data_IF_848911448315
#
_entry.id   IF_848911448315
#
_cell.length_a   1.000
_cell.length_b   1.000
_cell.length_c   1.000
_cell.angle_alpha   90.00
_cell.angle_beta   90.00
_cell.angle_gamma   90.00
#
_symmetry.space_group_name_H-M   'P 1'
#
loop_
_entity.id
_entity.type
_entity.pdbx_description
1 polymer ?
#
# COMPACT_ATOMS: atom_id res chain seq x y z
N UNK A 1 16.46 27.78 -32.69
CA UNK A 1 15.45 26.98 -31.61
C UNK A 1 16.24 26.08 -30.71
N UNK A 2 15.80 25.89 -29.74
CA UNK A 2 16.30 25.21 -28.60
C UNK A 2 16.00 23.67 -28.94
N UNK A 3 17.24 22.91 -28.70
CA UNK A 3 16.95 21.74 -28.84
C UNK A 3 15.95 20.94 -27.67
N UNK A 4 14.42 20.69 -28.39
CA UNK A 4 13.95 19.86 -27.10
C UNK A 4 14.48 19.74 -26.15
N UNK A 5 15.45 18.49 -26.53
CA UNK A 5 16.30 17.53 -25.57
C UNK A 5 17.32 17.85 -24.40
N UNK A 6 17.80 19.12 -25.11
CA UNK A 6 18.12 20.35 -24.19
C UNK A 6 17.84 21.25 -22.93
N UNK A 7 16.56 21.58 -23.42
CA UNK A 7 15.19 21.93 -22.81
C UNK A 7 15.08 21.02 -21.81
N UNK A 8 14.95 20.21 -22.12
CA UNK A 8 14.37 18.93 -21.13
C UNK A 8 15.28 18.88 -20.02
N UNK A 9 16.69 18.57 -20.44
CA UNK A 9 17.90 18.46 -19.79
C UNK A 9 17.79 19.23 -18.27
N UNK A 10 17.63 20.44 -19.24
CA UNK A 10 17.78 21.88 -17.90
C UNK A 10 16.94 22.17 -17.56
N UNK A 11 15.27 21.79 -17.61
CA UNK A 11 14.05 21.70 -16.29
C UNK A 11 14.65 20.55 -15.26
N UNK A 12 14.65 19.50 -15.94
CA UNK A 12 15.30 18.71 -15.03
C UNK A 12 16.47 18.65 -14.15
N UNK A 13 17.36 19.36 -14.60
CA UNK A 13 18.55 19.62 -13.68
C UNK A 13 18.40 20.84 -12.40
N UNK A 14 17.49 21.95 -13.21
CA UNK A 14 17.05 22.97 -12.51
C UNK A 14 16.28 22.28 -11.60
N UNK A 15 15.11 21.26 -11.63
CA UNK A 15 14.00 21.03 -10.61
C UNK A 15 14.67 19.96 -9.48
N UNK A 16 15.81 18.93 -10.04
CA UNK A 16 16.85 18.11 -9.16
C UNK A 16 17.85 19.32 -8.13
N UNK A 17 18.12 20.25 -8.58
CA UNK A 17 19.03 21.52 -8.10
C UNK A 17 18.45 21.80 -6.63
N UNK A 18 16.97 22.67 -7.31
CA UNK A 18 16.33 22.87 -6.00
C UNK A 18 15.77 21.56 -4.92
N UNK A 19 15.77 20.63 -5.07
CA UNK A 19 15.11 19.37 -4.66
C UNK A 19 16.62 19.47 -3.36
N UNK A 20 17.77 19.44 -4.03
CA UNK A 20 19.10 19.27 -2.96
C UNK A 20 19.04 20.81 -2.28
N UNK A 21 19.10 21.17 -3.14
CA UNK A 21 18.59 23.04 -1.84
C UNK A 21 17.47 23.53 -0.96
N UNK A 22 16.42 21.99 -0.61
CA UNK A 22 15.28 21.75 0.20
C UNK A 22 15.95 20.81 0.95
N UNK A 23 16.49 19.59 0.57
CA UNK A 23 17.42 19.24 1.48
C UNK A 23 18.31 19.41 2.54
N UNK A 24 19.26 20.66 2.10
CA UNK A 24 20.02 21.21 2.95
C UNK A 24 19.40 21.90 3.77
N UNK A 25 18.10 22.93 3.54
CA UNK A 25 17.60 23.81 3.89
C UNK A 25 16.47 23.04 4.86
N UNK A 26 16.04 21.84 5.20
CA UNK A 26 15.00 21.82 5.97
C UNK A 26 13.85 22.36 6.69
N UNK A 27 12.89 22.95 6.80
CA UNK A 27 12.44 23.92 7.66
C UNK A 27 12.72 23.16 9.14
N UNK A 28 13.28 23.98 10.04
CA UNK A 28 13.22 23.54 11.80
C UNK A 28 11.45 22.94 12.00
N UNK A 29 10.41 23.72 11.93
CA UNK A 29 9.12 23.21 11.90
C UNK A 29 8.71 21.90 11.85
N UNK A 30 9.93 21.23 10.88
CA UNK A 30 9.27 19.99 10.01
C UNK A 30 9.37 18.78 11.12
N UNK A 31 9.75 19.23 12.04
CA UNK A 31 9.86 17.73 13.08
C UNK A 31 8.73 17.93 13.87
N UNK A 32 8.41 19.47 14.42
CA UNK A 32 7.11 19.43 15.15
C UNK A 32 6.03 19.02 14.16
N UNK A 33 5.98 19.35 13.07
CA UNK A 33 4.89 19.43 12.17
C UNK A 33 4.74 17.83 12.12
N UNK A 34 5.69 16.94 11.59
CA UNK A 34 5.72 15.39 11.92
C UNK A 34 4.91 15.28 13.28
N UNK A 35 5.21 15.64 14.57
CA UNK A 35 5.02 15.07 15.76
C UNK A 35 3.32 15.66 15.75
N UNK A 36 3.01 16.60 15.76
CA UNK A 36 1.33 17.18 15.93
C UNK A 36 0.82 16.23 14.65
N UNK A 37 1.42 15.94 13.60
CA UNK A 37 0.33 15.00 12.55
C UNK A 37 -0.12 13.57 13.29
N UNK A 38 0.88 13.02 13.73
CA UNK A 38 1.45 11.71 14.41
C UNK A 38 0.28 11.61 15.61
N UNK A 39 0.63 12.72 16.56
CA UNK A 39 0.09 12.90 17.83
C UNK A 39 -2.13 13.18 17.54
N UNK A 40 -2.54 13.48 16.05
CA UNK A 40 -3.59 13.76 15.88
C UNK A 40 -4.53 12.80 15.64
N UNK A 41 -5.65 13.26 16.48
CA UNK A 41 -7.20 12.40 16.47
C UNK A 41 -7.90 12.40 15.37
N UNK A 42 -8.03 13.60 14.93
CA UNK A 42 -8.48 13.97 13.63
C UNK A 42 -7.72 13.88 12.25
N UNK A 43 -8.18 14.70 10.91
CA UNK A 43 -7.47 14.35 9.86
C UNK A 43 -6.57 15.36 9.81
N UNK A 44 -5.58 15.23 8.82
CA UNK A 44 -5.03 16.48 7.97
C UNK A 44 -6.08 16.61 6.38
N UNK A 45 -6.35 17.96 6.77
CA UNK A 45 -6.89 18.95 5.71
C UNK A 45 -6.14 19.56 4.75
N UNK A 46 -6.00 18.86 3.37
CA UNK A 46 -4.86 19.74 2.60
C UNK A 46 -5.36 20.49 1.66
N UNK A 47 -5.05 21.76 1.42
CA UNK A 47 -5.70 22.94 0.63
C UNK A 47 -4.49 23.38 0.08
N UNK A 48 -5.21 24.40 -1.05
CA UNK A 48 -4.45 24.99 -1.96
C UNK A 48 -5.00 25.39 -3.35
N UNK A 49 -4.90 26.58 -4.07
CA UNK A 49 -5.55 26.78 -5.10
C UNK A 49 -4.84 26.43 -6.14
N UNK A 50 -5.33 26.23 -7.71
CA UNK A 50 -4.76 26.13 -8.85
C UNK A 50 -4.37 24.97 -9.06
N UNK A 51 -2.32 25.00 -9.12
CA UNK A 51 -1.49 24.07 -9.40
C UNK A 51 -1.21 23.52 -7.96
N UNK A 52 -1.12 24.53 -6.89
CA UNK A 52 -0.79 23.99 -5.70
C UNK A 52 -2.10 23.24 -5.12
N UNK A 53 -3.41 23.50 -5.74
CA UNK A 53 -4.51 22.43 -5.24
C UNK A 53 -4.62 21.19 -6.02
N UNK A 54 -3.55 20.99 -6.90
CA UNK A 54 -3.70 19.75 -7.44
C UNK A 54 -2.49 18.85 -7.09
N UNK A 55 -1.63 19.01 -6.34
CA UNK A 55 -0.40 19.17 -5.55
C UNK A 55 -0.48 18.10 -4.02
N UNK A 56 -1.78 19.57 -3.63
CA UNK A 56 -2.72 18.74 -2.52
C UNK A 56 -3.45 18.10 -2.30
N UNK A 57 -3.76 17.45 -3.39
CA UNK A 57 -4.82 16.64 -4.09
C UNK A 57 -4.09 14.97 -3.65
N UNK A 58 -2.80 15.27 -4.36
CA UNK A 58 -1.56 14.17 -4.50
C UNK A 58 -1.07 13.66 -2.84
N UNK A 59 -1.08 14.85 -2.36
CA UNK A 59 -0.41 14.85 -0.92
C UNK A 59 -0.95 14.05 0.19
N UNK A 60 -2.66 14.52 -0.12
CA UNK A 60 -3.74 13.96 0.61
C UNK A 60 -3.98 12.72 0.11
N UNK A 61 -4.07 12.17 -0.71
CA UNK A 61 -4.16 10.96 -0.92
C UNK A 61 -2.75 10.04 -0.54
N UNK A 62 -1.40 10.34 -0.57
CA UNK A 62 -0.30 10.08 -0.47
C UNK A 62 -0.39 9.84 1.09
N UNK A 63 -0.60 11.02 2.10
CA UNK A 63 -0.89 10.97 3.45
C UNK A 63 -1.86 9.66 3.65
N UNK A 64 -3.05 9.27 2.97
CA UNK A 64 -4.33 8.32 3.20
C UNK A 64 -3.85 7.04 2.90
N UNK A 65 -2.69 6.94 1.93
CA UNK A 65 -2.83 5.72 1.69
C UNK A 65 -1.56 4.80 2.35
N UNK A 66 -0.76 5.63 3.13
CA UNK A 66 0.10 5.68 3.88
C UNK A 66 -0.11 5.60 5.15
N UNK A 67 -1.59 5.45 5.68
CA UNK A 67 -1.94 5.47 7.07
C UNK A 67 -2.21 6.58 8.05
N UNK A 68 -2.56 7.96 7.64
CA UNK A 68 -2.60 8.84 7.25
C UNK A 68 -4.06 9.55 7.43
N UNK A 69 -4.92 9.56 8.01
CA UNK A 69 -6.70 10.16 7.37
C UNK A 69 -6.18 11.36 7.23
N UNK A 70 -6.57 12.10 5.71
CA UNK A 70 -6.56 12.82 5.50
C UNK A 70 -7.28 12.93 3.94
N UNK A 71 -7.95 14.29 3.99
CA UNK A 71 -8.87 14.62 2.90
C UNK A 71 -8.49 16.59 2.19
N UNK A 72 -8.38 15.95 0.70
CA UNK A 72 -8.56 17.54 0.38
C UNK A 72 -9.97 18.55 0.50
N UNK A 73 -9.35 19.91 0.46
CA UNK A 73 -10.82 20.38 0.76
C UNK A 73 -10.28 21.64 -0.19
N UNK A 74 -11.11 21.94 -1.28
CA UNK A 74 -10.88 22.92 -2.10
C UNK A 74 -11.21 24.37 -1.37
N UNK A 75 -10.54 25.73 -1.77
CA UNK A 75 -10.57 26.68 -0.79
C UNK A 75 -11.58 27.72 -1.30
N UNK A 76 -11.98 27.51 -2.21
CA UNK A 76 -13.79 28.37 -3.03
C UNK A 76 -14.41 27.45 -2.52
N UNK A 77 -15.01 26.13 -2.75
CA UNK A 77 -16.02 25.55 -2.56
C UNK A 77 -15.95 25.53 -0.88
N UNK A 78 -14.96 25.65 0.10
CA UNK A 78 -14.81 25.61 1.19
C UNK A 78 -15.94 27.15 1.57
N UNK A 79 -15.44 27.99 0.90
CA UNK A 79 -16.28 29.73 0.93
C UNK A 79 -17.70 28.96 0.78
N UNK A 80 -18.17 28.25 0.26
CA UNK A 80 -19.22 28.32 -0.51
C UNK A 80 -20.07 26.87 0.94
N UNK A 81 -19.58 26.26 1.66
CA UNK A 81 -19.89 25.53 2.80
C UNK A 81 -19.43 24.32 3.12
N UNK A 82 -18.14 23.92 2.26
CA UNK A 82 -17.39 23.00 2.54
C UNK A 82 -16.26 23.01 3.61
N UNK A 83 -16.11 24.24 4.23
CA UNK A 83 -16.00 24.51 6.07
C UNK A 83 -16.17 23.70 6.88
N UNK A 84 -18.08 22.91 6.62
CA UNK A 84 -18.03 22.30 7.42
C UNK A 84 -17.68 20.41 7.45
N UNK A 85 -16.82 20.58 6.50
CA UNK A 85 -15.46 19.27 6.18
C UNK A 85 -14.63 19.41 7.28
N UNK A 86 -14.39 20.69 8.26
CA UNK A 86 -12.48 20.65 8.70
C UNK A 86 -13.52 20.76 10.17
N UNK A 87 -13.00 19.86 11.09
CA UNK A 87 -13.67 19.66 12.55
C UNK A 87 -12.55 20.09 12.84
N UNK A 88 -12.74 20.37 14.75
CA UNK A 88 -12.04 21.11 15.81
C UNK A 88 -10.74 20.10 16.06
N UNK A 89 -10.94 18.70 15.85
CA UNK A 89 -9.83 18.03 15.90
C UNK A 89 -9.08 17.59 14.41
N UNK A 90 -8.75 18.34 13.25
CA UNK A 90 -8.83 18.13 12.25
C UNK A 90 -7.28 19.38 12.49
N UNK A 91 -6.34 19.29 11.50
CA UNK A 91 -5.05 20.18 11.31
C UNK A 91 -5.43 20.34 9.67
N UNK A 92 -4.95 21.46 9.13
CA UNK A 92 -5.09 21.96 7.88
C UNK A 92 -3.68 22.69 7.69
N UNK A 93 -3.01 21.71 6.44
CA UNK A 93 -2.31 21.55 5.50
C UNK A 93 -2.39 22.55 4.22
N UNK A 94 -2.02 23.59 4.52
CA UNK A 94 -2.09 24.59 3.30
C UNK A 94 -0.82 25.32 2.34
N UNK A 95 -0.99 25.28 0.94
CA UNK A 95 -0.31 24.98 -0.18
C UNK A 95 -0.40 26.45 -0.81
N UNK A 96 0.48 27.17 -0.32
CA UNK A 96 0.62 28.30 -1.85
C UNK A 96 1.89 28.90 -1.73
N UNK A 97 2.46 28.90 -3.20
CA UNK A 97 3.92 28.90 -3.08
C UNK A 97 4.26 31.12 -3.23
N UNK A 98 3.59 31.85 -3.51
CA UNK A 98 2.97 33.17 -2.61
C UNK A 98 2.60 33.32 -1.71
N UNK A 99 1.47 32.34 -1.19
CA UNK A 99 1.09 32.88 0.31
C UNK A 99 -0.32 33.65 0.35
N UNK A 100 -0.19 34.09 -0.87
CA UNK A 100 -1.12 35.49 -0.87
C UNK A 100 -2.50 35.12 -1.81
N UNK A 101 -2.61 34.28 -2.19
CA UNK A 101 -3.89 33.53 -2.65
C UNK A 101 -4.99 34.12 -1.86
N UNK A 102 -6.20 35.16 -2.84
CA UNK A 102 -7.13 35.79 -2.01
C UNK A 102 -8.13 34.44 -1.56
N UNK A 103 -8.22 33.45 -2.24
CA UNK A 103 -9.22 32.28 -1.82
C UNK A 103 -8.68 31.25 -0.54
N UNK A 104 -7.62 31.57 0.34
CA UNK A 104 -7.35 31.08 1.20
C UNK A 104 -7.64 31.90 2.17
N UNK A 105 -8.17 33.23 2.09
CA UNK A 105 -8.43 34.23 3.11
C UNK A 105 -9.34 33.23 4.25
N UNK A 106 -10.39 33.02 3.92
CA UNK A 106 -11.67 32.17 4.62
C UNK A 106 -11.29 30.85 5.37
N UNK A 107 -10.45 30.63 4.82
CA UNK A 107 -9.89 29.16 5.05
C UNK A 107 -8.91 29.30 6.46
N UNK A 108 -7.95 30.74 6.19
CA UNK A 108 -7.35 31.13 7.15
C UNK A 108 -8.09 31.54 8.75
N UNK A 109 -9.14 32.56 8.32
CA UNK A 109 -9.92 33.06 9.08
C UNK A 109 -10.88 32.12 9.99
N UNK A 110 -11.30 30.75 9.43
CA UNK A 110 -11.91 29.47 10.26
C UNK A 110 -11.03 28.86 11.38
N UNK A 111 -9.62 29.01 10.68
CA UNK A 111 -8.33 27.89 11.42
C UNK A 111 -8.41 28.55 12.70
N UNK A 112 -8.00 30.16 12.30
CA UNK A 112 -8.09 30.98 13.42
C UNK A 112 -9.11 30.87 14.39
N UNK A 113 -10.45 31.40 14.24
CA UNK A 113 -11.25 31.15 14.74
C UNK A 113 -12.11 29.86 15.55
N UNK A 114 -11.56 28.78 15.14
CA UNK A 114 -12.09 27.50 16.23
C UNK A 114 -10.74 26.73 16.28
N UNK A 115 -9.77 27.43 16.27
CA UNK A 115 -8.44 27.03 16.82
C UNK A 115 -7.95 25.86 16.00
N UNK A 116 -7.94 25.29 15.27
CA UNK A 116 -7.77 24.58 14.26
C UNK A 116 -6.68 24.77 13.90
N UNK A 117 -5.13 24.13 14.04
CA UNK A 117 -4.03 24.18 13.92
C UNK A 117 -3.83 23.87 12.75
N UNK A 118 -2.60 25.46 11.86
CA UNK A 118 -2.57 25.42 10.06
C UNK A 118 -1.07 25.43 10.47
N UNK A 119 -0.66 24.85 9.08
CA UNK A 119 0.47 24.46 8.52
C UNK A 119 0.40 24.87 7.29
N UNK A 120 1.74 25.95 7.23
CA UNK A 120 1.68 26.68 5.98
C UNK A 120 2.74 26.03 5.13
N UNK A 121 2.85 25.83 4.08
CA UNK A 121 3.89 25.26 2.99
C UNK A 121 3.68 26.53 2.03
N UNK A 122 5.11 27.88 1.68
CA UNK A 122 5.33 28.76 0.99
C UNK A 122 6.63 29.21 0.73
N UNK A 123 7.16 29.74 -0.30
CA UNK A 123 8.27 30.17 -0.58
C UNK A 123 8.74 31.48 0.08
N UNK A 124 7.78 32.22 1.06
CA UNK A 124 8.01 33.36 0.92
C UNK A 124 7.14 33.85 2.52
N UNK A 125 8.17 33.43 3.65
CA UNK A 125 8.21 33.47 5.08
C UNK A 125 6.94 34.49 5.69
N UNK A 126 7.30 35.69 4.86
CA UNK A 126 6.58 36.90 5.59
C UNK A 126 5.19 36.86 4.53
N UNK A 127 4.62 36.02 4.09
CA UNK A 127 3.30 36.14 3.49
C UNK A 127 2.20 35.94 4.51
N UNK A 128 0.69 36.50 4.14
CA UNK A 128 -0.16 36.46 4.45
C UNK A 128 -0.63 34.71 5.32
N UNK A 129 -0.37 34.01 4.53
CA UNK A 129 -0.35 32.36 4.87
C UNK A 129 0.50 32.05 6.07
N UNK A 130 1.89 32.51 5.98
CA UNK A 130 2.83 32.00 6.76
C UNK A 130 2.80 32.84 8.20
N UNK A 131 2.14 34.11 8.09
CA UNK A 131 2.18 34.58 9.09
C UNK A 131 0.65 34.30 9.88
N UNK A 132 0.04 34.01 9.26
CA UNK A 132 -0.71 33.10 9.71
C UNK A 132 -1.18 31.24 10.64
N UNK A 133 -0.33 30.85 10.22
CA UNK A 133 0.31 29.46 10.53
C UNK A 133 1.10 29.59 11.73
N UNK A 134 0.40 28.36 12.49
CA UNK A 134 1.20 27.87 13.81
C UNK A 134 2.14 27.09 13.43
N UNK A 135 2.76 26.50 12.43
CA UNK A 135 3.79 25.44 11.45
C UNK A 135 4.41 26.81 10.51
N UNK A 136 5.81 26.57 10.28
CA UNK A 136 5.92 26.88 9.04
C UNK A 136 7.05 25.81 8.41
N UNK A 137 6.61 25.08 6.92
CA UNK A 137 7.31 24.71 6.51
C UNK A 137 7.90 25.30 4.81
N UNK A 138 8.80 26.14 5.27
CA UNK A 138 9.35 27.30 3.77
C UNK A 138 10.20 26.25 2.73
N UNK A 139 9.94 26.49 1.88
CA UNK A 139 10.48 25.83 0.67
C UNK A 139 11.09 26.95 0.43
N UNK A 140 12.56 26.48 -0.36
CA UNK A 140 13.74 27.40 -1.18
C UNK A 140 13.31 28.51 -2.02
N UNK A 141 12.81 29.70 -2.56
CA UNK A 141 12.77 30.64 -3.12
C UNK A 141 12.73 30.81 -4.73
N UNK A 142 13.31 29.33 -5.30
CA UNK A 142 14.13 29.38 -6.43
C UNK A 142 13.21 29.63 -7.62
N UNK A 143 14.33 29.75 -8.73
CA UNK A 143 13.47 30.42 -10.38
C UNK A 143 12.71 29.04 -10.46
N UNK A 144 11.75 29.64 -11.75
CA UNK A 144 10.93 28.29 -12.08
C UNK A 144 11.53 27.81 -12.82
N UNK A 145 11.56 26.66 -13.59
CA UNK A 145 12.25 26.02 -14.60
C UNK A 145 11.55 26.58 -16.20
N UNK A 146 10.17 27.57 -16.34
CA UNK A 146 9.77 27.66 -17.00
C UNK A 146 11.00 28.65 -18.21
N UNK A 147 12.18 29.14 -17.76
CA UNK A 147 12.80 30.10 -18.32
C UNK A 147 12.03 31.73 -18.11
N UNK A 148 10.60 31.40 -18.41
CA UNK A 148 9.93 33.03 -18.30
C UNK A 148 9.60 33.27 -16.35
N UNK A 149 9.92 32.80 -15.79
CA UNK A 149 9.56 32.42 -13.74
C UNK A 149 7.90 32.74 -13.60
N UNK A 150 7.23 32.22 -14.71
CA UNK A 150 5.55 32.11 -14.68
C UNK A 150 5.11 30.91 -13.99
N UNK A 151 5.12 29.97 -15.14
CA UNK A 151 4.54 28.65 -15.01
C UNK A 151 5.37 27.71 -13.80
N UNK A 152 4.44 27.73 -12.77
CA UNK A 152 4.83 26.99 -11.89
C UNK A 152 5.38 25.82 -11.98
N UNK A 153 6.33 24.90 -12.35
CA UNK A 153 7.81 24.28 -12.41
C UNK A 153 8.08 23.46 -11.06
N UNK A 154 9.39 24.38 -10.56
CA UNK A 154 10.15 24.02 -9.28
C UNK A 154 9.72 24.48 -8.06
N UNK A 155 8.62 25.26 -8.15
CA UNK A 155 8.13 25.87 -6.63
C UNK A 155 7.24 24.17 -6.56
N UNK A 156 6.53 24.17 -7.51
CA UNK A 156 5.26 23.11 -7.50
C UNK A 156 6.38 21.83 -6.81
N UNK A 157 7.25 21.24 -7.87
CA UNK A 157 8.15 19.65 -7.38
C UNK A 157 8.61 20.46 -6.04
N UNK A 158 8.89 21.18 -5.07
CA UNK A 158 9.11 21.70 -3.44
C UNK A 158 8.23 20.99 -3.32
N UNK A 159 7.44 21.74 -3.29
CA UNK A 159 5.95 21.51 -2.36
C UNK A 159 5.63 19.88 -2.29
N UNK A 160 5.63 19.80 -3.90
CA UNK A 160 5.53 17.66 -3.76
C UNK A 160 6.32 16.82 -2.64
N UNK A 161 7.34 17.39 -3.33
CA UNK A 161 8.83 16.71 -2.53
C UNK A 161 8.51 16.96 -0.79
N UNK A 162 8.15 18.02 -0.07
CA UNK A 162 7.68 18.27 1.00
C UNK A 162 7.06 17.81 1.73
N UNK A 163 5.52 17.22 0.83
CA UNK A 163 4.70 16.87 1.26
C UNK A 163 5.00 15.19 0.99
N UNK A 164 5.84 14.61 -0.08
CA UNK A 164 6.08 13.10 0.50
C UNK A 164 7.43 12.88 1.61
N UNK A 165 7.79 13.80 1.86
CA UNK A 165 8.83 13.85 2.71
C UNK A 165 7.85 14.02 4.15
N UNK A 166 6.88 14.34 4.47
CA UNK A 166 6.18 13.95 5.51
C UNK A 166 5.39 12.76 5.75
N UNK A 167 4.94 12.48 4.11
CA UNK A 167 4.29 11.28 4.33
C UNK A 167 5.13 9.93 5.19
N UNK A 168 6.45 9.45 4.30
CA UNK A 168 7.01 9.30 4.71
C UNK A 168 7.83 8.90 5.93
N UNK A 169 8.03 10.08 6.23
CA UNK A 169 8.42 10.46 7.82
C UNK A 169 7.22 10.05 8.76
N UNK A 170 5.80 10.41 8.74
CA UNK A 170 5.04 9.74 9.54
C UNK A 170 4.74 7.54 9.47
N UNK A 171 5.07 7.67 8.21
CA UNK A 171 5.37 6.67 7.61
C UNK A 171 5.80 5.42 8.62
N UNK A 172 7.33 5.99 8.86
CA UNK A 172 8.86 5.37 8.98
C UNK A 172 8.25 5.39 10.61
N UNK A 173 7.87 6.95 11.32
CA UNK A 173 7.54 6.58 12.56
C UNK A 173 6.34 5.48 13.51
N UNK A 174 5.69 5.07 12.30
CA UNK A 174 4.87 4.11 12.78
C UNK A 174 4.91 2.56 12.25
N UNK A 175 5.97 2.48 12.17
CA UNK A 175 6.61 1.43 12.10
C UNK A 175 5.91 0.70 10.45
N UNK A 176 5.30 1.49 9.68
CA UNK A 176 4.35 0.84 9.20
C UNK A 176 4.43 -0.48 7.80
N UNK A 177 4.09 -1.12 7.53
CA UNK A 177 5.25 -2.41 7.19
C UNK A 177 4.48 -2.50 5.60
N UNK A 178 4.50 -3.72 4.38
CA UNK A 178 4.29 -4.01 3.54
C UNK A 178 2.66 -4.16 3.80
N UNK A 179 2.48 -5.43 4.88
CA UNK A 179 1.26 -5.79 4.97
C UNK A 179 0.40 -4.91 5.49
N UNK A 180 0.64 -3.54 5.59
CA UNK A 180 0.04 -2.37 5.98
C UNK A 180 -0.99 -1.88 4.78
N UNK A 181 -0.05 -1.59 4.26
CA UNK A 181 -0.13 -1.24 2.86
C UNK A 181 -1.70 -1.65 2.10
N UNK A 182 -1.25 -3.13 2.13
CA UNK A 182 -2.02 -3.75 1.36
C UNK A 182 -3.96 -3.50 1.50
N UNK A 183 -3.88 -2.85 3.08
CA UNK A 183 -5.06 -2.76 3.79
C UNK A 183 -5.65 -1.84 2.92
N UNK A 184 -5.18 -0.42 2.48
CA UNK A 184 -5.29 0.45 1.79
C UNK A 184 -5.18 0.20 0.09
N UNK A 185 -4.47 -0.54 -0.15
CA UNK A 185 -4.74 -1.09 -1.68
C UNK A 185 -5.16 -2.41 -2.03
N UNK A 186 -6.77 -2.72 -1.50
CA UNK A 186 -7.06 -3.94 -2.19
C UNK A 186 -6.96 -4.23 -3.33
N UNK A 187 -7.51 -3.29 -4.19
CA UNK A 187 -7.45 -3.89 -5.90
C UNK A 187 -6.30 -4.07 -6.53
N UNK A 188 -5.17 -3.55 -6.20
CA UNK A 188 -4.10 -3.37 -7.08
C UNK A 188 -2.92 -4.24 -6.63
N UNK A 189 -2.15 -4.82 -7.91
CA UNK A 189 -1.03 -5.92 -7.81
C UNK A 189 -0.40 -5.84 -6.75
N UNK A 190 -0.21 -4.96 -5.66
CA UNK A 190 0.33 -4.97 -4.79
C UNK A 190 -0.34 -5.48 -3.45
N UNK A 191 -1.73 -5.07 -3.53
CA UNK A 191 -2.34 -5.68 -2.49
C UNK A 191 -2.59 -7.39 -2.96
N UNK A 192 -2.72 -7.59 -4.20
CA UNK A 192 -2.91 -9.30 -4.37
C UNK A 192 -1.35 -10.17 -3.44
N UNK A 193 -0.30 -9.38 -4.26
CA UNK A 193 0.83 -9.94 -3.84
C UNK A 193 0.75 -10.11 -2.13
N UNK A 194 -0.07 -9.10 -1.04
CA UNK A 194 -0.16 -9.13 0.35
C UNK A 194 -0.88 -10.10 0.76
N UNK A 195 -1.51 -11.02 -0.21
CA UNK A 195 -2.54 -11.64 0.33
C UNK A 195 -1.70 -12.97 1.40
N UNK A 196 -2.21 -13.45 2.11
CA UNK A 196 -1.47 -14.81 2.92
C UNK A 196 -2.42 -15.87 2.51
N UNK A 197 -1.98 -17.01 2.07
CA UNK A 197 -2.61 -18.45 1.61
C UNK A 197 -3.89 -18.56 2.59
N UNK A 198 -4.05 -18.19 3.82
CA UNK A 198 -5.64 -18.82 4.68
C UNK A 198 -7.01 -18.02 4.15
N UNK A 199 -6.28 -17.08 3.66
CA UNK A 199 -7.03 -16.22 2.65
C UNK A 199 -7.97 -16.70 1.33
N UNK A 200 -7.27 -17.53 0.40
CA UNK A 200 -7.13 -17.91 -0.36
C UNK A 200 -7.16 -19.75 -0.43
N UNK A 201 -6.98 -20.04 0.26
CA UNK A 201 -6.78 -22.18 0.39
C UNK A 201 -8.49 -22.21 0.74
N UNK A 202 -8.61 -23.50 0.47
CA UNK A 202 -9.81 -24.30 0.51
C UNK A 202 -9.94 -24.88 1.92
N UNK A 203 -10.65 -24.43 3.01
CA UNK A 203 -10.95 -25.05 4.40
C UNK A 203 -10.95 -26.99 3.91
N UNK A 204 -11.72 -27.10 3.08
CA UNK A 204 -12.00 -28.58 3.15
C UNK A 204 -10.97 -29.56 2.51
N UNK A 205 -10.21 -30.10 3.28
CA UNK A 205 -8.99 -31.08 3.06
C UNK A 205 -9.73 -32.38 2.36
N UNK A 206 -9.36 -32.74 1.46
CA UNK A 206 -9.78 -34.49 1.14
C UNK A 206 -8.89 -35.12 2.12
N UNK A 207 -9.68 -35.49 3.04
CA UNK A 207 -8.29 -36.37 4.00
C UNK A 207 -9.13 -37.59 3.61
N UNK A 208 -7.91 -38.75 3.79
CA UNK A 208 -7.83 -40.22 3.46
C UNK A 208 -7.47 -40.72 4.59
N UNK A 209 -7.77 -41.77 5.05
CA UNK A 209 -7.28 -42.59 6.32
C UNK A 209 -6.21 -43.45 5.41
N UNK A 210 -4.53 -43.94 6.31
CA UNK A 210 -3.51 -44.52 6.11
C UNK A 210 -3.75 -45.67 5.38
N UNK A 211 -5.17 -46.51 6.15
CA UNK A 211 -5.34 -47.74 5.53
C UNK A 211 -6.64 -47.65 4.25
N UNK A 212 -7.13 -47.13 4.57
CA UNK A 212 -8.06 -46.82 3.14
C UNK A 212 -7.30 -47.63 1.77
N UNK A 213 -8.35 -48.48 1.35
CA UNK A 213 -8.39 -48.94 0.09
C UNK A 213 -8.07 -48.25 -0.78
N UNK A 214 -7.45 -48.09 -2.22
CA UNK A 214 -7.68 -46.84 -3.10
C UNK A 214 -8.43 -46.93 -3.91
N UNK A 215 -9.67 -47.33 -3.95
CA UNK A 215 -10.68 -47.39 -4.46
C UNK A 215 -11.63 -46.51 -2.94
N UNK A 216 -11.38 -46.44 -2.34
CA UNK A 216 -12.23 -45.48 -1.16
C UNK A 216 -11.54 -44.12 -1.20
N UNK A 217 -9.65 -43.98 -1.42
CA UNK A 217 -8.97 -43.15 -1.50
C UNK A 217 -9.22 -42.26 -2.59
N UNK A 218 -9.44 -43.06 -4.10
CA UNK A 218 -10.12 -41.88 -5.35
C UNK A 218 -11.34 -41.30 -5.43
N UNK A 219 -12.16 -42.02 -4.60
CA UNK A 219 -13.24 -41.51 -4.41
C UNK A 219 -13.68 -39.72 -3.70
N UNK A 220 -12.46 -40.16 -2.35
CA UNK A 220 -12.62 -39.22 -1.45
C UNK A 220 -11.54 -37.63 -2.37
N UNK A 221 -10.48 -38.31 -3.19
CA UNK A 221 -9.91 -37.40 -4.06
C UNK A 221 -10.65 -36.35 -5.24
N UNK A 222 -11.75 -37.38 -5.69
CA UNK A 222 -12.80 -37.31 -6.95
C UNK A 222 -13.45 -35.94 -6.23
N UNK A 223 -14.13 -36.31 -5.39
CA UNK A 223 -15.26 -35.10 -4.61
C UNK A 223 -14.31 -34.30 -3.99
N UNK A 224 -13.56 -34.10 -3.65
CA UNK A 224 -12.28 -32.99 -3.52
C UNK A 224 -12.42 -32.00 -4.66
N UNK A 225 -12.27 -32.67 -5.40
CA UNK A 225 -11.72 -31.82 -6.96
C UNK A 225 -10.55 -31.09 -7.05
N UNK A 226 -9.63 -31.41 -6.26
CA UNK A 226 -8.17 -30.78 -6.46
C UNK A 226 -6.88 -31.32 -6.74
N UNK A 227 -7.51 -33.08 -7.53
CA UNK A 227 -6.22 -33.87 -7.90
C UNK A 227 -5.00 -34.01 -7.05
N UNK A 228 -5.52 -34.30 -5.42
CA UNK A 228 -4.42 -34.54 -4.49
C UNK A 228 -5.75 -34.83 -3.16
N UNK A 229 -5.21 -35.79 -2.83
CA UNK A 229 -5.92 -36.65 -1.01
C UNK A 229 -4.69 -36.36 0.31
N UNK A 230 -5.08 -35.99 1.11
CA UNK A 230 -4.28 -36.18 2.05
C UNK A 230 -4.36 -37.10 3.30
N UNK A 231 -3.50 -38.21 2.86
CA UNK A 231 -3.27 -39.09 3.90
C UNK A 231 -3.28 -39.06 5.57
N UNK A 232 -4.10 -39.27 6.24
CA UNK A 232 -3.77 -38.49 7.51
C UNK A 232 -4.11 -39.86 8.90
N UNK A 233 -3.51 -39.74 9.98
CA UNK A 233 -3.50 -40.06 11.09
C UNK A 233 -3.77 -39.02 12.29
N UNK A 234 -4.14 -39.43 13.52
CA UNK A 234 -4.29 -38.81 14.98
C UNK A 234 -4.21 -37.21 13.97
N UNK A 235 -5.10 -36.53 13.39
CA UNK A 235 -4.46 -34.99 12.60
C UNK A 235 -3.66 -34.70 12.43
N UNK A 236 -2.30 -35.59 12.30
CA UNK A 236 -1.27 -35.54 11.29
C UNK A 236 -1.03 -35.75 10.14
N UNK A 237 -0.60 -34.90 9.23
CA UNK A 237 -0.20 -35.01 7.45
C UNK A 237 0.96 -36.48 7.49
N UNK A 238 0.36 -37.36 7.30
CA UNK A 238 1.60 -38.41 7.05
C UNK A 238 2.19 -38.76 5.44
N UNK A 239 1.94 -37.80 4.24
CA UNK A 239 1.69 -38.13 3.06
C UNK A 239 0.31 -37.44 2.12
N UNK A 240 0.82 -37.46 0.73
CA UNK A 240 0.00 -37.17 -0.08
C UNK A 240 -0.45 -38.11 -1.35
N UNK A 241 -1.72 -37.78 -1.83
CA UNK A 241 -1.87 -38.86 -3.00
C UNK A 241 -2.16 -37.87 -4.16
N UNK A 242 -1.60 -37.83 -5.11
CA UNK A 242 -1.35 -36.77 -6.63
C UNK A 242 -1.74 -37.44 -7.67
N UNK A 243 -2.73 -37.04 -8.70
CA UNK A 243 -2.68 -37.28 -9.66
C UNK A 243 -1.51 -38.29 -10.59
N UNK A 244 -0.03 -37.65 -10.43
CA UNK A 244 1.03 -38.11 -10.21
C UNK A 244 1.13 -39.37 -9.86
N UNK A 245 1.02 -39.91 -8.40
CA UNK A 245 1.51 -40.88 -7.32
C UNK A 245 0.42 -41.94 -8.61
N UNK A 246 -1.08 -41.60 -8.83
CA UNK A 246 -1.70 -42.37 -9.08
C UNK A 246 -1.44 -43.25 -10.40
N UNK A 247 -1.02 -42.34 -11.40
CA UNK A 247 0.05 -43.05 -12.58
C UNK A 247 1.33 -43.70 -12.12
N UNK A 248 1.91 -43.21 -11.59
CA UNK A 248 3.56 -44.50 -11.06
C UNK A 248 2.98 -45.47 -10.59
N UNK A 249 1.75 -45.22 -9.71
CA UNK A 249 1.30 -47.13 -9.14
C UNK A 249 0.19 -47.43 -10.17
N UNK A 250 0.01 -47.23 -10.96
CA UNK A 250 -0.86 -47.78 -12.27
C UNK A 250 -1.27 -49.32 -12.08
N UNK A 251 -0.16 -50.08 -11.87
CA UNK A 251 -0.22 -51.38 -12.31
C UNK A 251 -0.26 -52.01 -10.57
N UNK A 252 -1.38 -52.68 -9.94
CA UNK A 252 -2.00 -52.92 -8.72
C UNK A 252 -2.25 -51.59 -7.84
N UNK A 253 -2.69 -50.61 -8.51
CA UNK A 253 -3.29 -49.22 -7.94
C UNK A 253 -4.22 -50.27 -7.07
N UNK A 254 -5.22 -50.59 -6.76
CA UNK A 254 -6.59 -51.16 -6.13
C UNK A 254 -6.11 -52.32 -5.06
N UNK A 255 -5.24 -53.08 -5.65
CA UNK A 255 -4.36 -54.05 -4.56
C UNK A 255 -3.55 -53.41 -3.19
N UNK A 256 -3.52 -51.82 -3.16
CA UNK A 256 -2.62 -51.31 -2.32
C UNK A 256 -3.67 -50.24 -1.22
N UNK A 257 -3.37 -49.98 0.07
CA UNK A 257 -3.84 -48.54 0.99
C UNK A 257 -3.27 -48.19 0.43
N UNK A 258 -3.71 -46.48 0.85
CA UNK A 258 -3.45 -44.85 0.66
C UNK A 258 -2.03 -45.04 1.20
N UNK A 259 -1.86 -45.16 2.72
CA UNK A 259 -0.23 -44.57 2.48
C UNK A 259 0.90 -45.57 1.76
N UNK A 260 0.28 -46.35 1.16
CA UNK A 260 1.27 -47.57 0.52
C UNK A 260 1.66 -46.60 -0.84
N UNK A 261 1.00 -45.85 -1.32
CA UNK A 261 0.51 -45.37 -2.49
C UNK A 261 1.70 -43.75 -2.57
N UNK A 262 0.99 -43.30 -1.38
CA UNK A 262 1.34 -41.82 -0.72
C UNK A 262 2.70 -41.40 -0.98
N UNK A 263 2.97 -40.26 -1.13
CA UNK A 263 4.36 -39.38 -1.23
C UNK A 263 4.41 -38.86 0.37
N UNK A 264 5.49 -39.76 1.02
CA UNK A 264 5.61 -39.42 2.17
C UNK A 264 6.92 -37.77 2.18
N UNK A 265 6.52 -37.10 3.43
CA UNK A 265 7.08 -35.44 3.49
C UNK A 265 6.46 -34.88 2.49
N UNK A 266 5.15 -34.70 1.86
CA UNK A 266 4.61 -34.10 0.83
C UNK A 266 5.35 -32.22 1.09
N UNK A 267 5.77 -31.21 0.06
CA UNK A 267 5.72 -30.35 0.41
C UNK A 267 4.53 -29.64 0.93
N UNK A 268 4.70 -29.03 1.91
CA UNK A 268 3.62 -28.01 2.64
C UNK A 268 3.96 -26.53 2.74
N UNK A 269 3.03 -26.03 3.05
CA UNK A 269 2.98 -24.23 3.03
C UNK A 269 1.99 -24.10 4.76
N UNK A 270 2.29 -23.35 5.52
CA UNK A 270 1.71 -22.32 6.73
C UNK A 270 0.73 -21.33 6.15
N UNK A 271 -0.38 -21.23 6.84
CA UNK A 271 -1.65 -20.51 6.84
C UNK A 271 -1.29 -18.78 6.58
N UNK A 272 -0.15 -18.68 7.23
CA UNK A 272 0.78 -17.15 7.47
C UNK A 272 1.28 -16.98 6.15
N UNK A 273 1.68 -18.17 4.64
CA UNK A 273 3.08 -17.63 4.42
C UNK A 273 2.18 -16.71 3.42
N UNK A 274 2.68 -15.82 2.65
CA UNK A 274 2.19 -14.77 1.58
C UNK A 274 1.99 -15.73 0.31
N UNK A 275 0.92 -15.71 -0.68
CA UNK A 275 0.56 -15.82 -1.53
C UNK A 275 1.25 -15.86 -2.77
N UNK A 276 2.53 -14.94 -2.92
CA UNK A 276 3.12 -14.75 -4.01
C UNK A 276 4.44 -15.99 -3.66
N UNK A 277 4.79 -15.58 -2.59
CA UNK A 277 5.99 -16.94 -2.18
C UNK A 277 5.06 -18.47 -2.36
N UNK A 278 3.98 -18.88 -2.08
CA UNK A 278 3.38 -20.00 -2.73
C UNK A 278 3.18 -20.26 -3.90
N UNK A 279 2.90 -19.09 -4.58
CA UNK A 279 2.71 -18.91 -6.03
C UNK A 279 4.56 -19.38 -6.81
N UNK A 280 5.06 -18.38 -5.89
CA UNK A 280 6.74 -19.13 -6.40
C UNK A 280 7.35 -20.54 -6.24
N UNK A 281 6.98 -20.77 -5.37
CA UNK A 281 7.18 -22.11 -4.65
C UNK A 281 6.08 -23.22 -5.80
N UNK A 282 5.34 -23.36 -6.07
CA UNK A 282 4.60 -23.99 -7.14
C UNK A 282 4.75 -23.98 -8.24
N UNK A 283 5.27 -23.22 -9.01
CA UNK A 283 6.58 -22.73 -9.96
C UNK A 283 7.40 -23.68 -10.08
N UNK A 284 8.40 -23.09 -9.19
CA UNK A 284 9.64 -23.79 -8.85
C UNK A 284 9.72 -25.29 -9.03
N UNK A 285 8.61 -25.81 -8.36
CA UNK A 285 8.19 -27.33 -8.01
C UNK A 285 7.65 -28.16 -9.10
N UNK A 286 6.96 -27.17 -9.86
CA UNK A 286 6.48 -27.46 -11.62
C UNK A 286 4.77 -28.20 -10.97
N UNK A 287 4.59 -27.82 -9.31
CA UNK A 287 3.14 -28.73 -9.27
C UNK A 287 1.90 -27.46 -8.92
N UNK A 288 0.74 -27.83 -8.82
CA UNK A 288 -0.42 -27.36 -8.97
C UNK A 288 -1.07 -26.65 -8.09
N UNK A 289 -0.51 -27.70 -7.01
CA UNK A 289 -1.47 -27.93 -5.25
C UNK A 289 -0.32 -28.34 -4.22
N UNK A 290 -0.84 -27.43 -3.42
CA UNK A 290 -0.08 -27.66 -1.93
C UNK A 290 -1.29 -27.79 -0.82
N UNK A 291 -1.02 -28.61 -0.09
CA UNK A 291 -1.56 -28.93 1.76
C UNK A 291 -1.21 -27.88 2.55
N UNK A 292 -2.28 -27.47 2.94
CA UNK A 292 -1.46 -25.94 4.06
C UNK A 292 -1.96 -26.69 5.30
N UNK A 293 -0.60 -26.57 6.00
CA UNK A 293 -0.47 -27.05 7.23
C UNK A 293 -0.40 -26.09 8.64
N UNK A 294 -0.75 -26.23 9.42
CA UNK A 294 -0.53 -26.14 10.58
C UNK A 294 0.25 -26.40 11.88
N UNK A 295 1.30 -26.56 12.29
CA UNK A 295 2.11 -27.81 12.64
C UNK A 295 1.80 -28.92 11.43
N UNK A 296 1.70 -30.21 12.37
CA UNK A 296 1.53 -31.30 11.79
C UNK A 296 -0.04 -31.20 11.00
N UNK A 297 -0.92 -30.16 11.24
CA UNK A 297 -2.35 -30.46 10.92
C UNK A 297 -2.70 -29.73 9.54
N UNK A 298 -3.54 -30.60 8.73
CA UNK A 298 -3.67 -30.32 7.45
C UNK A 298 -4.94 -29.33 7.86
N UNK A 299 -5.00 -27.98 7.21
CA UNK A 299 -6.17 -27.24 7.50
C UNK A 299 -6.80 -26.50 6.72
N UNK A 300 -6.26 -27.12 5.27
CA UNK A 300 -6.42 -26.31 3.92
C UNK A 300 -5.80 -27.07 2.68
N UNK A 301 -6.40 -26.52 1.16
CA UNK A 301 -5.84 -26.87 -0.21
C UNK A 301 -5.76 -25.52 -0.97
N UNK A 302 -4.63 -25.17 -1.31
CA UNK A 302 -4.11 -24.22 -2.00
C UNK A 302 -4.15 -24.78 -3.22
N UNK A 303 -5.05 -24.16 -4.36
CA UNK A 303 -4.95 -24.58 -6.02
C UNK A 303 -3.59 -23.28 -6.59
N UNK A 304 -3.37 -23.49 -7.98
CA UNK A 304 -2.47 -22.22 -8.56
C UNK A 304 -3.71 -21.48 -9.18
N UNK A 305 -4.58 -21.90 -9.70
CA UNK A 305 -5.69 -21.47 -10.01
C UNK A 305 -6.71 -20.66 -9.09
N UNK A 306 -6.81 -20.71 -7.82
CA UNK A 306 -6.84 -19.44 -6.61
C UNK A 306 -5.83 -18.20 -6.67
N UNK A 307 -4.87 -18.32 -6.80
CA UNK A 307 -3.92 -17.90 -6.50
C UNK A 307 -3.92 -16.90 -7.83
N UNK A 308 -4.30 -17.11 -9.29
CA UNK A 308 -4.07 -16.42 -10.79
C UNK A 308 -5.45 -15.66 -10.33
N UNK A 309 -6.51 -16.58 -9.94
CA UNK A 309 -7.74 -15.70 -9.74
C UNK A 309 -7.71 -14.02 -8.84
N UNK A 310 -7.17 -14.31 -7.81
CA UNK A 310 -6.47 -13.79 -6.54
C UNK A 310 -5.95 -12.44 -7.38
N UNK A 311 -5.53 -12.31 -8.70
CA UNK A 311 -4.47 -11.88 -8.93
C UNK A 311 -3.07 -11.88 -8.61
N UNK A 312 -2.39 -12.83 -8.03
CA UNK A 312 -1.22 -12.89 -7.63
C UNK A 312 -0.30 -12.99 -8.70
N UNK A 313 -0.07 -13.17 -9.84
CA UNK A 313 0.91 -12.92 -11.05
C UNK A 313 0.29 -11.86 -11.56
#
# INVERSE_FOLDING_TARGET
>A
MSDALETAREVLRTEADALIALAEAMPDDFTRVVDLIEGLAGRVIVTGMGKSGHIARKIAATLASTGTPSMFVHPAEASHGDMGMIGSADVVLMLSNSGEAAELRDVIEHTRRFSVPLIGISSKPGSTLMLASDHHLTIPALPEACGIGMVPTTSTTLTLAMGDALAVALLRRRNFKPEDFGVFHPGGKLGAQMVRVERLMHPNVPRIDPDAPMSEALLTMTAGGFGIGAVVADDALMGVITDGDLRRNMDGLMDHAALDVATRDPLTVPPGMLAAQALALLNERKISVLIVCDGPKPVGVLHIHDLLRAGVA
#
